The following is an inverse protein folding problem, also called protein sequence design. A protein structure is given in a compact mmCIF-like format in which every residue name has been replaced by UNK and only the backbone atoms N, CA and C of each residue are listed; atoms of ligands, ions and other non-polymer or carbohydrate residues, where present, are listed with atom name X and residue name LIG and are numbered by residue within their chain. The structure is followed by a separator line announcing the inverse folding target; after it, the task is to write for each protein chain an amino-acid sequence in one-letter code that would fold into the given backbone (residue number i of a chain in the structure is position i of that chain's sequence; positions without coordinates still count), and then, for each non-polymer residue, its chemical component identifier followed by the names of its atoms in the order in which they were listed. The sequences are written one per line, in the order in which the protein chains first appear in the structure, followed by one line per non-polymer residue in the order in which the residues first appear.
data_IF_509258768395
#
_entry.id   IF_509258768395
#
_cell.length_a   1.000
_cell.length_b   1.000
_cell.length_c   1.000
_cell.angle_alpha   90.00
_cell.angle_beta   90.00
_cell.angle_gamma   90.00
#
_symmetry.space_group_name_H-M   'P 1'
#
loop_
_entity.id
_entity.type
_entity.pdbx_description
1 polymer ?
#
# COMPACT_ATOMS: atom_id res chain seq x y z
N UNK A 1 15.38 -3.52 -12.26
CA UNK A 1 14.60 -2.36 -13.78
C UNK A 1 14.04 -1.03 -12.80
N UNK A 2 14.31 -0.42 -13.16
CA UNK A 2 13.03 1.19 -12.85
C UNK A 2 12.48 1.51 -13.96
N UNK A 3 11.81 2.50 -13.89
CA UNK A 3 10.58 2.75 -14.83
C UNK A 3 10.10 4.16 -14.11
N UNK A 4 9.81 5.10 -15.21
CA UNK A 4 9.25 6.66 -14.66
C UNK A 4 8.04 6.46 -14.54
N UNK A 5 7.49 7.62 -14.35
CA UNK A 5 6.36 8.04 -13.78
C UNK A 5 4.94 7.49 -15.20
N UNK A 6 5.62 8.24 -16.66
CA UNK A 6 5.03 7.52 -18.12
C UNK A 6 5.03 6.44 -18.02
N UNK A 7 6.54 5.55 -18.25
CA UNK A 7 6.27 4.22 -18.61
C UNK A 7 5.08 3.41 -17.11
N UNK A 8 4.71 4.02 -16.42
CA UNK A 8 4.29 3.28 -15.73
C UNK A 8 2.87 3.49 -15.74
N UNK A 9 2.48 4.53 -16.18
CA UNK A 9 1.32 5.02 -16.64
C UNK A 9 0.82 4.44 -18.06
N UNK A 10 1.71 4.04 -18.49
CA UNK A 10 1.21 3.35 -20.26
C UNK A 10 1.01 1.79 -20.11
N UNK A 11 1.19 1.44 -18.71
CA UNK A 11 0.57 -0.07 -18.80
C UNK A 11 -0.38 -0.24 -17.32
N UNK A 12 -1.21 1.41 -17.09
CA UNK A 12 -2.40 1.74 -16.94
C UNK A 12 -3.59 2.04 -17.16
N UNK A 13 -4.77 1.96 -16.99
CA UNK A 13 -5.93 2.71 -17.95
C UNK A 13 -5.85 4.33 -17.96
N UNK A 14 -4.68 4.80 -17.51
CA UNK A 14 -4.21 6.32 -17.31
C UNK A 14 -4.41 6.90 -18.72
N UNK A 15 -5.07 7.77 -18.83
CA UNK A 15 -4.77 8.55 -20.19
C UNK A 15 -4.85 10.26 -19.82
N UNK A 16 -5.09 10.05 -18.81
CA UNK A 16 -5.34 11.78 -18.28
C UNK A 16 -3.81 12.09 -17.78
N UNK A 17 -2.90 13.60 -18.96
CA UNK A 17 -1.97 13.83 -18.08
C UNK A 17 -1.61 14.12 -16.92
N UNK A 18 -2.52 14.78 -16.35
CA UNK A 18 -2.89 14.63 -14.66
C UNK A 18 -2.68 14.06 -13.51
N UNK A 19 -3.17 13.00 -14.48
CA UNK A 19 -3.35 11.82 -13.61
C UNK A 19 -1.80 11.16 -13.37
N UNK A 20 -1.06 11.31 -14.62
CA UNK A 20 0.47 10.81 -14.41
C UNK A 20 1.05 11.88 -13.90
N UNK A 21 0.84 12.85 -13.66
CA UNK A 21 1.62 13.83 -12.40
C UNK A 21 1.40 14.19 -11.27
N UNK A 22 0.56 13.32 -11.02
CA UNK A 22 0.29 13.13 -9.84
C UNK A 22 0.51 11.43 -9.19
N UNK A 23 0.67 10.52 -10.21
CA UNK A 23 1.62 9.65 -9.69
C UNK A 23 2.92 9.97 -10.01
N UNK A 24 3.40 10.85 -10.25
CA UNK A 24 4.97 11.37 -10.45
C UNK A 24 5.35 11.39 -9.30
N UNK A 25 4.46 12.46 -8.05
CA UNK A 25 4.69 13.25 -7.26
C UNK A 25 4.25 11.89 -6.56
N UNK A 26 3.22 11.17 -6.13
CA UNK A 26 2.73 10.25 -4.88
C UNK A 26 4.92 9.28 -5.70
N UNK A 27 5.19 9.02 -6.37
CA UNK A 27 6.15 8.09 -6.64
C UNK A 27 7.39 8.82 -5.60
N UNK A 28 7.65 9.96 -6.24
CA UNK A 28 8.45 10.86 -5.52
C UNK A 28 8.58 11.12 -3.92
N UNK A 29 7.21 11.13 -3.35
CA UNK A 29 7.01 10.93 -1.94
C UNK A 29 7.70 9.23 -1.19
N UNK A 30 7.24 8.70 -1.71
CA UNK A 30 7.31 7.32 -1.54
C UNK A 30 9.23 6.92 -1.57
N UNK A 31 9.71 7.14 -2.56
CA UNK A 31 10.96 7.52 -2.88
C UNK A 31 11.48 8.22 -1.76
N UNK A 32 11.25 9.37 -1.61
CA UNK A 32 11.92 10.00 -0.48
C UNK A 32 11.98 9.60 0.54
N UNK A 33 10.98 8.30 1.09
CA UNK A 33 10.51 7.57 1.90
C UNK A 33 11.64 6.30 2.15
N UNK A 34 12.73 6.10 0.97
CA UNK A 34 13.55 5.01 0.57
C UNK A 34 13.13 3.64 0.34
N UNK A 35 11.36 3.83 -0.13
CA UNK A 35 10.67 2.33 -0.22
C UNK A 35 10.57 2.15 -1.63
N UNK A 36 10.81 3.34 -2.58
CA UNK A 36 11.68 3.17 -3.62
C UNK A 36 13.25 3.50 -4.25
N UNK A 37 13.57 3.03 -4.91
CA UNK A 37 15.13 3.55 -5.33
C UNK A 37 14.60 4.32 -6.21
N UNK A 38 15.12 5.58 -6.26
CA UNK A 38 14.76 6.78 -7.20
C UNK A 38 15.92 7.42 -7.87
N UNK A 39 16.12 7.43 -9.48
CA UNK A 39 17.31 7.56 -10.06
C UNK A 39 16.66 8.87 -10.76
N UNK A 40 17.54 9.52 -11.85
CA UNK A 40 17.81 10.43 -12.62
C UNK A 40 17.73 9.46 -14.20
N UNK A 41 17.39 9.76 -14.98
CA UNK A 41 17.84 8.81 -16.06
C UNK A 41 17.70 10.35 -17.28
N UNK A 42 18.83 9.97 -18.06
CA UNK A 42 18.47 11.20 -19.45
C UNK A 42 17.94 10.71 -20.59
N UNK A 43 16.99 11.40 -20.97
CA UNK A 43 16.45 10.75 -22.24
C UNK A 43 16.94 11.94 -23.56
N UNK A 44 16.90 10.57 -24.40
CA UNK A 44 17.96 10.59 -25.65
C UNK A 44 19.44 10.53 -25.52
N UNK A 45 19.70 10.31 -27.10
CA UNK A 45 21.25 9.96 -27.17
C UNK A 45 22.41 11.33 -26.34
N UNK A 46 21.21 12.29 -27.14
CA UNK A 46 22.04 13.80 -26.39
C UNK A 46 21.35 14.37 -25.15
N UNK A 47 21.16 14.45 -24.32
CA UNK A 47 20.43 14.82 -23.29
C UNK A 47 19.98 16.11 -22.87
N UNK A 48 18.99 16.71 -23.35
CA UNK A 48 18.64 17.95 -23.18
C UNK A 48 17.93 17.90 -21.61
N UNK A 49 16.85 16.89 -21.84
CA UNK A 49 16.31 17.00 -19.84
C UNK A 49 16.26 15.18 -19.55
N UNK A 50 15.99 15.50 -18.16
CA UNK A 50 16.39 14.31 -17.41
C UNK A 50 14.90 13.57 -16.83
N UNK A 51 14.43 11.94 -16.86
CA UNK A 51 13.29 11.73 -15.96
C UNK A 51 13.67 11.40 -14.87
N UNK A 52 13.01 11.37 -13.77
CA UNK A 52 12.77 10.21 -12.49
C UNK A 52 12.12 9.25 -12.88
N UNK A 53 13.53 8.20 -12.46
CA UNK A 53 12.49 6.79 -12.22
C UNK A 53 12.74 6.36 -10.93
N UNK A 54 12.16 5.14 -11.03
CA UNK A 54 11.66 4.50 -9.65
C UNK A 54 11.67 2.99 -9.61
N UNK A 55 12.45 1.84 -8.95
CA UNK A 55 12.58 1.14 -8.79
C UNK A 55 11.92 0.13 -7.35
N UNK A 56 11.66 -1.22 -7.29
CA UNK A 56 11.58 -1.57 -5.84
C UNK A 56 13.13 -1.79 -5.27
N UNK A 57 12.80 -1.09 -4.19
CA UNK A 57 14.10 -1.95 -2.80
C UNK A 57 13.84 -2.73 -2.55
N UNK A 58 14.69 -3.83 -1.52
CA UNK A 58 14.42 -5.11 -0.93
C UNK A 58 13.20 -5.08 0.06
N UNK A 59 12.84 -3.63 0.79
CA UNK A 59 11.48 -3.78 1.64
C UNK A 59 10.22 -4.01 0.43
N UNK A 60 10.24 -3.33 -0.63
CA UNK A 60 9.35 -2.70 -1.22
C UNK A 60 8.85 -4.55 -2.65
N UNK A 61 9.94 -4.65 -2.65
CA UNK A 61 10.15 -6.36 -3.22
C UNK A 61 9.14 -7.03 -2.89
N UNK A 62 9.20 -7.41 -1.20
CA UNK A 62 7.91 -7.97 -0.27
C UNK A 62 6.26 -7.95 -0.78
N UNK A 63 6.14 -6.36 -1.42
CA UNK A 63 4.72 -5.78 -1.30
C UNK A 63 4.63 -6.21 -2.64
N UNK A 64 5.22 -6.99 -3.94
CA UNK A 64 4.71 -7.63 -4.85
C UNK A 64 4.92 -8.90 -5.30
N UNK A 65 3.65 -9.76 -6.01
CA UNK A 65 3.75 -10.75 -6.50
C UNK A 65 4.60 -11.36 -7.61
N UNK A 66 5.78 -11.75 -7.95
CA UNK A 66 6.49 -12.34 -8.81
C UNK A 66 5.55 -13.97 -9.60
N UNK A 67 4.39 -13.84 -9.63
CA UNK A 67 3.81 -15.47 -10.59
C UNK A 67 4.87 -15.81 -11.45
N UNK A 68 5.20 -15.12 -11.80
CA UNK A 68 5.97 -15.66 -13.17
C UNK A 68 7.34 -16.55 -12.38
N UNK A 69 8.13 -16.53 -11.40
CA UNK A 69 9.51 -16.86 -10.74
C UNK A 69 8.68 -17.94 -10.05
N UNK A 70 7.93 -17.45 -8.95
CA UNK A 70 7.46 -18.99 -7.77
C UNK A 70 5.60 -18.57 -8.22
N UNK A 71 5.12 -19.28 -8.14
CA UNK A 71 3.03 -19.61 -8.29
C UNK A 71 3.22 -19.41 -6.84
N UNK A 72 4.22 -20.38 -6.15
CA UNK A 72 3.88 -19.80 -4.43
C UNK A 72 4.24 -18.42 -3.61
N UNK A 73 4.60 -17.68 -4.55
CA UNK A 73 5.22 -16.30 -3.70
C UNK A 73 3.99 -15.67 -3.13
N UNK A 74 4.42 -14.99 -1.83
CA UNK A 74 3.33 -15.01 -1.03
C UNK A 74 4.06 -12.92 -1.08
N UNK A 75 3.14 -11.99 -0.81
CA UNK A 75 2.98 -10.39 -0.80
C UNK A 75 2.72 -10.00 0.67
N UNK A 76 3.33 -9.30 1.18
CA UNK A 76 2.97 -8.52 2.43
C UNK A 76 2.03 -7.60 2.42
N UNK A 77 1.83 -7.58 0.79
CA UNK A 77 0.73 -6.02 0.34
C UNK A 77 -0.76 -6.45 1.30
N UNK A 78 -1.20 -7.42 0.88
CA UNK A 78 -2.71 -7.78 1.69
C UNK A 78 -2.76 -7.35 3.44
N UNK A 79 -1.76 -7.45 3.93
CA UNK A 79 -1.53 -7.10 5.39
C UNK A 79 -1.75 -5.79 5.53
N UNK A 80 -0.69 -5.16 4.95
CA UNK A 80 -0.63 -3.83 4.59
C UNK A 80 -2.00 -2.67 4.54
N UNK A 81 -2.62 -3.35 3.64
CA UNK A 81 -4.27 -2.59 2.89
C UNK A 81 -4.99 -3.65 3.97
N UNK A 82 -5.27 -4.43 4.88
CA UNK A 82 -5.59 -4.80 5.94
C UNK A 82 -5.84 -3.55 6.99
N UNK A 83 -4.47 -3.25 7.08
CA UNK A 83 -4.34 -2.17 8.54
C UNK A 83 -4.70 -1.02 8.31
N UNK A 84 -5.21 -0.82 6.48
CA UNK A 84 -5.27 0.71 6.01
C UNK A 84 -6.45 0.90 6.59
N UNK A 85 -7.74 0.06 6.26
CA UNK A 85 -8.84 -0.28 6.27
C UNK A 85 -9.84 0.35 7.18
N UNK A 86 -10.77 1.68 7.04
CA UNK A 86 -11.37 2.32 7.90
C UNK A 86 -11.73 2.03 9.13
N UNK A 87 -12.24 0.99 9.14
CA UNK A 87 -12.94 0.31 10.43
C UNK A 87 -11.50 0.07 11.49
N UNK A 88 -10.03 -0.27 11.01
CA UNK A 88 -9.25 -0.05 11.96
C UNK A 88 -8.58 0.77 12.04
N UNK A 89 -8.69 2.04 11.45
CA UNK A 89 -7.76 3.05 11.02
C UNK A 89 -8.86 3.96 12.72
N UNK A 90 -10.40 3.66 12.16
CA UNK A 90 -10.94 4.45 13.68
C UNK A 90 -10.64 3.77 14.55
N UNK A 91 -10.69 2.88 14.75
CA UNK A 91 -10.49 1.56 16.29
C UNK A 91 -9.00 2.45 16.81
N UNK A 92 -7.82 2.18 15.86
CA UNK A 92 -6.96 2.94 16.49
C UNK A 92 -6.57 4.88 16.77
N UNK A 93 -7.50 5.66 16.46
CA UNK A 93 -8.05 7.09 17.00
C UNK A 93 -8.44 6.60 18.45
N UNK A 94 -9.23 5.71 18.66
CA UNK A 94 -9.27 5.10 20.06
C UNK A 94 -8.47 5.06 21.32
N UNK A 95 -7.15 4.70 20.98
CA UNK A 95 -6.71 4.09 21.36
C UNK A 95 -5.86 5.04 22.80
N UNK A 96 -5.90 6.17 22.66
CA UNK A 96 -6.02 7.24 23.80
C UNK A 96 -6.73 6.26 25.05
N UNK A 97 -8.23 6.56 24.49
CA UNK A 97 -9.02 6.37 25.64
C UNK A 97 -9.30 4.94 25.86
N UNK A 98 -8.64 3.92 25.11
CA UNK A 98 -8.54 2.69 25.85
C UNK A 98 -7.46 2.70 26.86
N UNK A 99 -5.97 3.24 26.85
CA UNK A 99 -5.38 3.57 28.12
C UNK A 99 -5.55 4.54 29.45
N UNK A 100 -6.62 5.06 28.97
CA UNK A 100 -7.25 6.03 29.75
C UNK A 100 -8.39 5.05 30.99
N UNK A 101 -9.45 4.19 30.33
CA UNK A 101 -10.19 3.28 30.60
C UNK A 101 -9.85 2.06 30.66
N UNK A 102 -8.98 1.34 31.36
CA UNK A 102 -8.76 -0.48 31.09
C UNK A 102 -10.00 -1.36 31.00
N UNK A 103 -10.99 -0.69 31.17
CA UNK A 103 -12.50 -1.92 30.87
C UNK A 103 -12.22 -1.48 28.93
N UNK A 104 -12.03 -0.77 28.83
CA UNK A 104 -11.97 -0.69 26.81
C UNK A 104 -10.96 -0.81 26.25
N UNK A 105 -10.67 -1.90 25.22
CA UNK A 105 -9.53 -2.01 24.76
C UNK A 105 -10.08 -1.27 22.90
N UNK A 106 -9.27 -0.43 22.01
CA UNK A 106 -9.51 -0.43 20.47
C UNK A 106 -10.21 -1.10 19.96
N UNK A 107 -10.17 -2.41 20.17
CA UNK A 107 -11.08 -3.79 19.13
C UNK A 107 -11.94 -4.42 19.74
N UNK A 108 -11.63 -4.56 21.35
CA UNK A 108 -12.78 -4.47 22.04
C UNK A 108 -13.62 -3.71 23.20
N UNK A 109 -14.67 -3.64 23.18
CA UNK A 109 -15.65 -3.07 23.86
C UNK A 109 -16.39 -3.77 24.26
N UNK A 110 -17.45 -3.62 25.93
CA UNK A 110 -18.28 -4.44 26.19
C UNK A 110 -19.46 -4.13 25.77
N UNK A 111 -19.63 -2.69 25.20
CA UNK A 111 -20.50 -2.11 24.47
C UNK A 111 -20.40 -1.80 22.95
N UNK A 112 -19.31 -2.16 22.26
CA UNK A 112 -19.15 -2.59 20.36
C UNK A 112 -18.87 -4.00 19.99
N UNK A 113 -19.57 -4.54 19.28
CA UNK A 113 -19.20 -5.67 18.55
C UNK A 113 -17.60 -5.98 18.20
N UNK A 114 -17.00 -6.87 18.83
CA UNK A 114 -15.82 -7.15 18.65
C UNK A 114 -15.32 -7.31 17.08
N UNK A 115 -13.62 -7.30 16.81
CA UNK A 115 -13.60 -7.67 15.42
C UNK A 115 -13.84 -8.33 14.09
N UNK A 116 -13.90 -9.60 14.66
CA UNK A 116 -15.16 -10.62 13.76
C UNK A 116 -16.32 -10.62 14.31
N UNK A 117 -16.93 -9.63 15.09
CA UNK A 117 -18.31 -9.25 14.98
C UNK A 117 -18.63 -8.66 13.88
N UNK A 118 -18.09 -7.10 14.10
CA UNK A 118 -17.58 -6.30 12.78
C UNK A 118 -17.55 -6.85 11.33
N UNK A 119 -16.75 -7.92 11.51
CA UNK A 119 -16.03 -8.41 10.06
C UNK A 119 -16.69 -9.33 9.61
N UNK A 120 -17.57 -10.52 10.53
CA UNK A 120 -18.66 -11.30 9.80
C UNK A 120 -19.86 -10.41 9.42
N UNK A 121 -20.16 -9.19 9.35
CA UNK A 121 -21.17 -8.41 9.07
C UNK A 121 -20.47 -7.93 7.54
N UNK A 122 -19.35 -7.39 7.91
CA UNK A 122 -18.69 -6.69 6.44
C UNK A 122 -17.67 -7.60 5.77
N UNK A 123 -18.62 -8.27 4.21
CA UNK A 123 -18.05 -9.05 3.75
C UNK A 123 -17.01 -8.84 2.87
N UNK A 124 -16.22 -7.33 2.84
CA UNK A 124 -15.43 -6.58 2.49
C UNK A 124 -14.24 -6.76 3.21
N UNK A 125 -14.27 -6.58 4.71
CA UNK A 125 -13.34 -6.78 6.00
C UNK A 125 -13.47 -8.31 5.77
N UNK A 126 -14.05 -9.22 5.50
CA UNK A 126 -14.11 -10.69 6.06
C UNK A 126 -13.36 -10.87 4.97
N UNK A 127 -13.44 -10.72 3.53
CA UNK A 127 -12.57 -11.34 2.61
C UNK A 127 -11.10 -10.46 3.12
N UNK A 128 -10.83 -9.34 3.13
CA UNK A 128 -9.42 -8.94 3.84
C UNK A 128 -8.60 -9.82 4.57
N UNK A 129 -9.46 -10.03 5.70
CA UNK A 129 -8.89 -10.81 7.12
C UNK A 129 -8.99 -12.43 6.54
N UNK A 130 -9.41 -12.82 5.62
CA UNK A 130 -8.98 -14.08 5.38
C UNK A 130 -7.97 -14.00 4.84
N UNK A 131 -8.10 -13.38 3.41
CA UNK A 131 -6.31 -13.37 2.61
C UNK A 131 -5.10 -13.09 3.58
N UNK A 132 -5.35 -12.19 4.41
CA UNK A 132 -4.36 -12.08 5.33
C UNK A 132 -4.02 -13.22 6.18
N UNK A 133 -5.09 -13.74 6.50
CA UNK A 133 -4.69 -14.95 7.41
C UNK A 133 -4.37 -16.32 6.70
N UNK A 134 -4.67 -16.31 5.79
CA UNK A 134 -3.87 -17.21 4.53
C UNK A 134 -2.41 -17.13 4.39
N UNK A 135 -1.99 -16.27 4.87
CA UNK A 135 -0.37 -15.93 4.60
C UNK A 135 0.58 -17.12 5.14
#
# INVERSE_FOLDING_TARGET
MQLSALEMASRLPIKDPRLIAILDQLLHFIGVKFLLKSSLRPVGPTPTWWVRTHGLTDVTRHMVTNKDEDPKETSIAPLVIFGLENVLFERMSMLKDAILDSKNSPFFTSKRADLFDVSSKNPILNNSFNEVMAF
#
